data_IF_186909040210
#
_entry.id   IF_186909040210
#
_cell.length_a   1.000
_cell.length_b   1.000
_cell.length_c   1.000
_cell.angle_alpha   90.00
_cell.angle_beta   90.00
_cell.angle_gamma   90.00
#
_symmetry.space_group_name_H-M   'P 1'
#
loop_
_entity.id
_entity.type
_entity.pdbx_description
1 polymer ?
#
# COMPACT_ATOMS: atom_id res chain seq x y z
N UNK A 1 -11.10 -11.17 9.45
CA UNK A 1 -12.39 -11.65 9.92
C UNK A 1 -13.32 -11.78 8.82
N UNK A 2 -14.60 -12.66 9.52
CA UNK A 2 -15.62 -12.73 8.50
C UNK A 2 -16.63 -11.87 8.15
N UNK A 3 -16.52 -10.46 8.67
CA UNK A 3 -17.39 -9.75 8.05
C UNK A 3 -17.04 -9.02 7.37
N UNK A 4 -14.99 -8.88 6.95
CA UNK A 4 -14.27 -8.00 6.26
C UNK A 4 -14.35 -7.78 4.84
N UNK A 5 -15.52 -8.72 3.98
CA UNK A 5 -16.48 -8.31 2.94
C UNK A 5 -17.50 -7.41 2.77
N UNK A 6 -18.41 -7.86 3.81
CA UNK A 6 -19.63 -6.93 4.01
C UNK A 6 -19.17 -5.69 4.45
N UNK A 7 -18.49 -5.58 5.69
CA UNK A 7 -18.31 -4.20 5.80
C UNK A 7 -17.42 -3.43 5.04
N UNK A 8 -16.29 -3.77 4.33
CA UNK A 8 -15.79 -3.00 2.90
C UNK A 8 -16.58 -2.60 1.53
N UNK A 9 -17.80 -3.86 1.27
CA UNK A 9 -18.91 -3.24 1.02
C UNK A 9 -19.52 -2.30 1.17
N UNK A 10 -20.19 -2.49 2.10
CA UNK A 10 -21.03 -1.40 2.47
C UNK A 10 -20.29 0.05 2.70
N UNK A 11 -19.30 0.03 3.66
CA UNK A 11 -18.42 1.27 3.48
C UNK A 11 -17.92 2.04 1.63
N UNK A 12 -17.89 1.44 0.99
CA UNK A 12 -17.36 1.43 -0.36
C UNK A 12 -18.44 2.38 -1.07
N UNK A 13 -19.94 1.36 -0.69
CA UNK A 13 -21.09 1.91 -1.23
C UNK A 13 -21.41 3.60 -1.17
N UNK A 14 -21.81 3.31 0.90
CA UNK A 14 -21.99 4.36 1.57
C UNK A 14 -21.01 5.81 0.83
N UNK A 15 -19.55 5.56 0.90
CA UNK A 15 -19.01 6.82 0.54
C UNK A 15 -18.74 7.11 -0.90
N UNK A 16 -19.53 5.91 -1.35
CA UNK A 16 -19.15 5.80 -3.24
C UNK A 16 -17.46 5.85 -3.59
N UNK A 17 -16.71 5.14 -3.19
CA UNK A 17 -15.55 4.64 -3.02
C UNK A 17 -14.80 3.78 -4.00
N UNK A 18 -13.83 3.86 -4.85
CA UNK A 18 -13.38 3.27 -5.56
C UNK A 18 -12.66 2.22 -5.42
N UNK A 19 -12.18 2.93 -4.55
CA UNK A 19 -11.09 2.12 -3.24
C UNK A 19 -10.69 2.11 -1.89
N UNK A 20 -11.20 1.29 -1.32
CA UNK A 20 -10.88 0.90 0.49
C UNK A 20 -10.18 0.61 1.28
N UNK A 21 -9.34 0.65 1.77
CA UNK A 21 -8.54 0.34 2.70
C UNK A 21 -8.79 0.37 4.64
N UNK A 22 -8.55 -0.88 4.87
CA UNK A 22 -8.40 -1.16 6.12
C UNK A 22 -7.56 -1.26 7.37
N UNK A 23 -7.68 -0.99 8.70
CA UNK A 23 -6.32 -1.25 9.54
C UNK A 23 -6.23 -2.99 9.40
N UNK A 24 -5.04 -3.09 9.95
CA UNK A 24 -4.52 -4.67 10.13
C UNK A 24 -3.45 -5.05 11.22
N UNK A 25 -3.86 -6.26 12.25
CA UNK A 25 -2.88 -6.01 12.78
C UNK A 25 -1.53 -6.85 12.20
N UNK A 26 -0.55 -6.66 13.26
CA UNK A 26 0.33 -7.11 12.89
C UNK A 26 1.31 -7.73 13.63
N UNK A 27 1.21 -9.18 13.20
CA UNK A 27 1.23 -10.81 14.31
C UNK A 27 2.32 -11.13 13.91
N UNK A 28 3.09 -11.73 14.89
CA UNK A 28 4.42 -12.48 14.51
C UNK A 28 3.69 -14.16 13.72
N UNK A 29 4.77 -15.26 13.42
CA UNK A 29 4.50 -16.23 12.88
C UNK A 29 3.17 -17.13 13.54
N UNK A 30 2.68 -17.31 14.54
CA UNK A 30 1.53 -17.55 15.40
C UNK A 30 0.35 -16.52 15.43
N UNK A 31 0.62 -15.70 14.86
CA UNK A 31 -0.62 -14.74 15.04
C UNK A 31 -0.72 -14.09 15.91
N UNK A 32 0.10 -13.95 16.97
CA UNK A 32 0.23 -12.99 18.03
C UNK A 32 -0.13 -11.46 17.92
N UNK A 33 -0.39 -10.78 18.15
CA UNK A 33 0.41 -9.36 17.86
C UNK A 33 0.91 -9.00 18.40
N UNK A 34 2.19 -8.28 17.62
CA UNK A 34 3.41 -7.66 18.34
C UNK A 34 3.45 -6.42 18.27
N UNK A 35 2.67 -5.83 17.43
CA UNK A 35 3.38 -4.49 17.31
C UNK A 35 1.80 -3.63 16.89
N UNK A 36 1.66 -2.53 17.49
CA UNK A 36 0.08 -1.69 17.12
C UNK A 36 -0.52 -2.18 15.86
N UNK A 37 -1.64 -2.09 15.61
CA UNK A 37 -2.10 -1.97 14.21
C UNK A 37 -2.07 -1.13 13.56
N UNK A 38 -1.81 -1.42 12.01
CA UNK A 38 -1.57 -0.56 11.13
C UNK A 38 -2.96 0.20 11.18
N UNK A 39 -2.73 1.74 10.71
CA UNK A 39 -3.88 2.95 10.72
C UNK A 39 -4.01 3.49 9.54
N UNK A 40 -5.30 2.87 8.99
CA UNK A 40 -5.83 3.57 7.60
C UNK A 40 -6.53 4.75 8.21
N UNK A 41 -5.73 5.80 8.16
CA UNK A 41 -6.12 7.07 8.72
C UNK A 41 -6.19 8.28 7.69
N UNK A 42 -5.83 8.18 6.18
CA UNK A 42 -5.79 8.89 5.53
C UNK A 42 -5.90 8.39 4.12
N UNK A 43 -6.72 9.54 3.01
CA UNK A 43 -7.10 9.31 2.26
C UNK A 43 -5.60 8.76 0.81
N UNK A 44 -5.52 8.04 -0.04
CA UNK A 44 -4.86 7.75 -0.59
C UNK A 44 -4.68 8.48 -2.18
N UNK A 45 -4.15 9.72 -2.25
CA UNK A 45 -3.96 10.12 -3.40
C UNK A 45 -2.81 9.28 -4.70
N UNK A 46 -2.79 9.48 -5.42
CA UNK A 46 -1.69 9.24 -7.01
C UNK A 46 -0.26 10.23 -6.20
N UNK A 47 -0.47 11.29 -5.72
CA UNK A 47 0.53 11.83 -5.10
C UNK A 47 1.00 11.75 -3.98
N UNK A 48 0.39 11.18 -3.11
CA UNK A 48 0.87 10.57 -1.86
C UNK A 48 1.20 9.33 -1.52
N UNK A 49 0.87 8.34 -2.34
CA UNK A 49 1.15 7.02 -2.97
C UNK A 49 2.86 6.84 -3.57
N UNK A 50 3.29 7.72 -4.16
CA UNK A 50 4.17 7.77 -4.62
C UNK A 50 5.40 8.77 -3.83
N UNK A 51 4.74 8.76 -2.78
CA UNK A 51 6.05 9.15 -1.55
C UNK A 51 5.88 8.10 0.19
N UNK A 52 4.66 7.46 -0.15
CA UNK A 52 4.66 6.42 0.78
C UNK A 52 3.85 5.50 0.34
N UNK A 53 3.81 3.99 0.10
CA UNK A 53 2.83 2.92 -0.55
C UNK A 53 2.33 2.80 1.48
N UNK A 54 0.77 3.14 1.12
CA UNK A 54 -0.38 2.57 2.18
C UNK A 54 -0.99 1.69 1.79
N UNK A 55 -1.61 1.52 0.86
CA UNK A 55 -2.73 0.33 0.36
C UNK A 55 -1.83 -1.26 0.23
N UNK A 56 -2.39 -1.88 1.36
CA UNK A 56 -2.03 -3.25 1.53
C UNK A 56 -3.17 -4.47 0.63
N UNK A 57 -2.20 -5.25 0.10
CA UNK A 57 -3.51 -6.14 -0.68
C UNK A 57 -4.24 -7.17 0.05
N UNK A 58 -3.77 -7.25 1.48
CA UNK A 58 -4.56 -8.08 2.17
C UNK A 58 -5.89 -7.28 2.81
N UNK A 59 -5.53 -5.92 3.68
CA UNK A 59 -6.81 -4.81 3.71
C UNK A 59 -7.31 -3.92 2.62
N UNK A 60 -7.03 -4.10 1.24
CA UNK A 60 -7.59 -3.15 0.78
C UNK A 60 -8.64 -3.63 -0.23
N UNK A 61 -9.72 -3.24 -0.98
CA UNK A 61 -10.64 -3.78 -1.61
C UNK A 61 -10.57 -2.35 -2.92
N UNK A 62 -11.07 -3.02 -3.96
CA UNK A 62 -10.93 -2.00 -5.28
C UNK A 62 -12.39 -2.39 -5.86
N UNK A 63 -13.04 -1.76 -6.61
CA UNK A 63 -14.19 -1.46 -7.54
C UNK A 63 -13.82 -1.95 -8.69
N UNK A 64 -13.63 -3.28 -9.65
CA UNK A 64 -13.27 -3.75 -11.03
C UNK A 64 -14.33 -2.67 -12.05
N UNK A 65 -15.39 -2.79 -11.43
CA UNK A 65 -16.56 -2.74 -12.74
C UNK A 65 -16.11 -1.06 -12.68
N UNK A 66 -16.45 -0.11 -11.76
CA UNK A 66 -15.94 1.01 -11.89
C UNK A 66 -14.91 1.79 -12.45
N UNK A 67 -13.37 1.67 -11.79
CA UNK A 67 -11.87 1.37 -12.18
C UNK A 67 -11.49 0.74 -13.71
N UNK A 68 -12.12 -0.80 -13.67
CA UNK A 68 -11.37 -1.74 -15.01
C UNK A 68 -11.08 -2.39 -13.95
N UNK A 69 -10.79 -3.57 -15.01
CA UNK A 69 -9.65 -4.37 -13.88
C UNK A 69 -8.20 -4.15 -14.43
N UNK A 70 -7.66 -4.36 -13.35
CA UNK A 70 -5.96 -3.58 -13.23
C UNK A 70 -5.30 -4.68 -12.86
N UNK A 71 -4.31 -5.55 -13.64
CA UNK A 71 -3.83 -6.84 -13.29
C UNK A 71 -1.95 -6.39 -13.04
N UNK A 72 -1.17 -7.55 -12.12
CA UNK A 72 -0.07 -7.19 -11.52
C UNK A 72 0.60 -7.14 -12.94
N UNK A 73 2.08 -6.29 -12.64
CA UNK A 73 2.78 -5.74 -13.86
C UNK A 73 3.93 -7.37 -13.53
N UNK A 74 4.02 -7.55 -14.69
CA UNK A 74 5.24 -8.90 -14.91
C UNK A 74 6.34 -8.48 -14.66
N UNK A 75 7.24 -9.32 -13.89
CA UNK A 75 8.42 -9.02 -13.65
C UNK A 75 9.07 -7.76 -12.28
N UNK A 76 8.02 -6.94 -12.19
CA UNK A 76 8.14 -6.23 -10.78
C UNK A 76 8.44 -7.08 -9.56
N UNK A 77 9.14 -6.54 -8.60
CA UNK A 77 9.34 -7.20 -7.25
C UNK A 77 8.41 -6.12 -6.21
N UNK A 78 7.49 -5.32 -7.16
CA UNK A 78 6.41 -3.92 -6.15
C UNK A 78 4.87 -4.23 -7.28
N UNK A 79 4.93 -5.28 -7.28
CA UNK A 79 3.67 -5.36 -8.27
C UNK A 79 2.46 -4.66 -7.97
N UNK A 80 2.11 -5.17 -6.33
CA UNK A 80 1.10 -4.11 -5.75
C UNK A 80 1.03 -2.57 -5.65
N UNK A 81 2.50 -2.16 -5.46
CA UNK A 81 2.15 -1.15 -5.73
C UNK A 81 2.29 -0.27 -7.40
N UNK A 82 2.71 -0.45 -8.22
CA UNK A 82 2.55 -0.58 -9.31
C UNK A 82 1.08 -0.72 -9.66
N UNK A 83 0.39 -1.17 -9.48
CA UNK A 83 -0.72 -1.57 -9.79
C UNK A 83 -1.80 -0.46 -8.77
N UNK A 84 -1.57 -0.36 -7.52
CA UNK A 84 -1.92 0.68 -6.83
C UNK A 84 -1.94 2.30 -7.79
N UNK A 85 -0.66 2.26 -8.14
CA UNK A 85 -0.81 3.48 -8.94
C UNK A 85 -1.14 3.77 -9.97
N UNK A 86 -1.58 2.69 -11.05
CA UNK A 86 -2.29 2.76 -11.79
C UNK A 86 -3.47 2.89 -11.55
N UNK A 87 -4.21 2.28 -10.92
CA UNK A 87 -5.63 2.71 -10.09
C UNK A 87 -5.43 3.57 -9.94
N UNK A 88 -5.42 4.95 -9.08
CA UNK A 88 -5.07 6.13 -8.50
C UNK A 88 -4.43 7.37 -9.82
N UNK A 89 -4.15 6.41 -10.95
CA UNK A 89 -4.33 7.55 -12.08
C UNK A 89 -5.84 7.29 -12.84
N UNK A 90 -6.54 6.81 -12.72
CA UNK A 90 -7.80 6.54 -13.14
C UNK A 90 -8.83 6.93 -12.07
N UNK A 91 -8.89 6.89 -10.55
CA UNK A 91 -9.59 7.96 -9.69
C UNK A 91 -8.69 8.69 -8.35
N UNK A 92 -9.80 9.47 -8.51
CA UNK A 92 -8.91 10.54 -7.22
C UNK A 92 -8.35 10.30 -6.08
N UNK A 93 -9.01 9.35 -5.27
CA UNK A 93 -8.39 8.73 -4.07
C UNK A 93 -9.23 7.35 -3.32
N UNK A 94 -8.10 6.50 -2.92
CA UNK A 94 -8.62 5.56 -1.84
C UNK A 94 -8.94 5.97 -0.18
N UNK A 95 -9.88 5.53 0.42
CA UNK A 95 -10.50 5.77 1.49
C UNK A 95 -9.70 5.20 2.56
N UNK A 96 -10.03 5.64 3.48
CA UNK A 96 -9.36 4.98 4.82
C UNK A 96 -10.62 4.19 5.47
N UNK A 97 -11.30 3.23 5.89
CA UNK A 97 -11.87 2.66 6.77
C UNK A 97 -11.00 2.08 8.11
N UNK A 98 -10.82 3.37 9.06
CA UNK A 98 -10.33 2.85 10.51
C UNK A 98 -10.62 1.65 11.15
N UNK A 99 -11.06 0.78 10.94
CA UNK A 99 -10.89 -0.78 11.85
C UNK A 99 -10.29 -1.93 11.42
N UNK A 100 -10.19 -2.61 12.27
CA UNK A 100 -9.29 -3.66 12.07
C UNK A 100 -9.87 -4.94 11.81
N UNK A 101 -9.19 -5.54 10.69
CA UNK A 101 -10.19 -6.41 9.70
C UNK A 101 -9.22 -7.57 9.01
N UNK A 102 -8.24 -7.50 9.41
CA UNK A 102 -7.25 -8.66 8.39
C UNK A 102 -5.62 -8.51 9.52
N UNK A 103 -5.27 -9.56 9.36
CA UNK A 103 -3.92 -10.14 10.30
C UNK A 103 -3.16 -10.12 9.19
N UNK A 104 -1.72 -9.66 9.47
CA UNK A 104 -0.69 -9.47 8.99
C UNK A 104 0.37 -10.48 9.69
N UNK A 105 0.86 -11.42 8.78
CA UNK A 105 2.04 -12.30 9.72
C UNK A 105 3.38 -11.62 9.29
N UNK A 106 3.99 -11.82 9.95
CA UNK A 106 5.40 -10.64 10.25
C UNK A 106 6.19 -12.01 9.89
N UNK A 107 7.14 -12.54 8.80
CA UNK A 107 8.14 -13.73 9.44
C UNK A 107 9.70 -12.88 9.22
N UNK A 108 10.29 -13.85 10.23
CA UNK A 108 11.65 -13.48 10.27
C UNK A 108 12.67 -13.19 9.01
N UNK A 109 12.26 -14.32 8.22
CA UNK A 109 13.12 -14.34 7.07
C UNK A 109 12.40 -13.48 5.79
N UNK A 110 11.40 -12.37 6.18
CA UNK A 110 10.98 -11.96 4.47
C UNK A 110 12.36 -11.59 4.15
N UNK A 111 11.64 -11.27 2.52
CA UNK A 111 12.58 -11.06 1.26
C UNK A 111 12.66 -9.26 1.45
N UNK A 112 12.06 -9.13 2.62
CA UNK A 112 12.38 -7.32 2.37
C UNK A 112 13.57 -6.83 3.50
N UNK A 113 14.27 -7.76 3.50
CA UNK A 113 15.65 -7.19 4.59
C UNK A 113 16.51 -6.86 3.76
N UNK A 114 16.34 -7.22 2.88
CA UNK A 114 17.60 -6.76 1.94
C UNK A 114 17.43 -5.03 1.27
N UNK A 115 17.77 -3.86 2.37
CA UNK A 115 17.08 -2.43 2.19
C UNK A 115 17.80 -2.01 0.58
N UNK A 116 18.99 -2.64 0.13
CA UNK A 116 19.38 -2.22 -0.90
C UNK A 116 18.83 -2.66 -2.26
N UNK A 117 18.03 -3.83 -2.25
CA UNK A 117 17.43 -4.26 -3.16
C UNK A 117 15.81 -3.24 -3.53
N UNK A 118 15.39 -3.21 -2.29
CA UNK A 118 13.92 -2.33 -2.35
C UNK A 118 14.11 -1.21 -2.88
N UNK A 119 15.12 -0.59 -2.76
CA UNK A 119 15.54 0.86 -3.18
C UNK A 119 15.77 0.90 -4.57
N UNK A 120 16.30 -0.40 -5.17
CA UNK A 120 16.97 -0.28 -6.48
C UNK A 120 15.03 -0.46 -7.44
N UNK A 121 14.33 -1.51 -6.68
CA UNK A 121 13.10 -1.94 -6.99
C UNK A 121 11.72 -0.62 -7.23
N UNK A 122 12.07 0.00 -6.13
CA UNK A 122 11.07 1.44 -5.49
C UNK A 122 11.84 2.16 -7.13
N UNK A 123 12.86 2.31 -7.52
CA UNK A 123 13.14 3.66 -8.45
C UNK A 123 12.60 3.20 -9.46
N UNK A 124 13.13 1.41 -10.06
CA UNK A 124 12.55 1.07 -11.27
C UNK A 124 10.93 1.01 -11.44
N UNK A 125 10.36 1.51 -10.49
CA UNK A 125 8.86 1.75 -10.34
C UNK A 125 8.17 3.09 -10.90
N UNK A 126 9.20 4.08 -10.69
CA UNK A 126 8.97 5.23 -11.40
C UNK A 126 9.67 5.47 -12.68
N UNK A 127 10.69 4.72 -12.43
CA UNK A 127 11.39 4.99 -14.04
C UNK A 127 10.60 4.02 -14.92
N UNK A 128 10.48 2.81 -14.95
CA UNK A 128 10.43 2.07 -15.73
C UNK A 128 8.59 1.90 -15.93
N UNK A 129 8.28 1.69 -14.80
CA UNK A 129 6.58 1.52 -14.84
C UNK A 129 5.42 3.05 -14.97
N UNK A 130 6.35 3.94 -13.93
CA UNK A 130 5.47 5.11 -14.48
C UNK A 130 5.91 5.99 -15.37
N UNK A 131 7.54 5.67 -15.79
CA UNK A 131 7.64 6.26 -17.14
C UNK A 131 8.37 7.76 -17.11
N UNK A 132 8.50 8.16 -15.52
CA UNK A 132 9.19 9.44 -15.04
C UNK A 132 10.63 9.51 -15.71
N UNK A 133 10.88 11.02 -15.96
CA UNK A 133 12.59 11.34 -15.98
C UNK A 133 13.62 10.87 -14.93
N UNK A 134 14.80 11.05 -15.17
CA UNK A 134 15.25 10.20 -14.28
C UNK A 134 15.36 10.76 -12.93
N UNK A 135 15.21 12.45 -13.15
CA UNK A 135 15.17 13.16 -11.64
C UNK A 135 14.02 13.37 -11.02
N UNK A 136 13.21 13.07 -11.97
CA UNK A 136 11.97 12.77 -11.44
C UNK A 136 11.31 11.43 -10.13
N UNK A 137 12.29 10.37 -10.76
CA UNK A 137 12.41 9.13 -10.36
C UNK A 137 13.08 9.24 -9.55
N UNK A 138 14.43 10.02 -9.11
CA UNK A 138 15.02 9.81 -8.04
C UNK A 138 14.47 10.81 -6.98
N UNK A 139 13.95 12.08 -6.86
CA UNK A 139 12.96 12.56 -6.25
C UNK A 139 11.82 11.97 -5.87
N UNK A 140 11.05 11.04 -5.93
CA UNK A 140 10.39 10.25 -5.20
C UNK A 140 10.72 9.05 -4.68
N UNK A 141 11.78 8.41 -5.14
CA UNK A 141 12.99 7.37 -4.38
C UNK A 141 13.16 7.75 -3.24
N UNK A 142 13.77 9.15 -3.29
CA UNK A 142 14.12 9.68 -2.18
C UNK A 142 13.48 9.79 -0.39
N UNK A 143 12.01 10.87 -1.45
CA UNK A 143 11.09 10.85 -0.40
C UNK A 143 10.39 9.37 0.11
N UNK A 144 10.08 8.40 -0.21
CA UNK A 144 9.84 7.38 -0.43
C UNK A 144 10.88 6.43 0.31
N UNK A 145 12.07 6.53 0.98
CA UNK A 145 13.17 6.14 1.51
C UNK A 145 13.15 6.74 3.24
N UNK A 146 13.10 7.92 2.80
CA UNK A 146 12.88 9.14 4.12
C UNK A 146 12.09 8.25 4.65
N UNK A 147 10.13 8.52 3.95
CA UNK A 147 9.33 8.75 4.75
C UNK A 147 9.06 6.88 5.30
N UNK A 148 9.53 5.81 4.44
CA UNK A 148 9.73 4.60 4.98
C UNK A 148 10.82 4.60 6.34
N UNK A 149 11.65 5.59 6.47
CA UNK A 149 12.62 5.23 7.85
C UNK A 149 12.26 5.84 8.86
N UNK A 150 11.27 7.28 8.28
CA UNK A 150 10.55 7.78 9.70
C UNK A 150 9.31 6.40 10.43
N UNK A 151 8.97 6.50 9.16
CA UNK A 151 7.71 5.43 9.34
C UNK A 151 7.93 4.39 10.46
N UNK A 152 9.57 3.82 9.75
CA UNK A 152 9.92 2.18 11.30
C UNK A 152 11.00 2.67 11.89
N UNK A 153 11.38 4.11 11.67
CA UNK A 153 12.55 4.41 13.51
C UNK A 153 11.67 4.11 14.63
N UNK A 154 12.26 3.85 15.16
CA UNK A 154 11.55 3.88 17.07
C UNK A 154 12.26 5.26 17.06
N UNK A 155 12.40 6.02 16.76
CA UNK A 155 13.04 7.27 17.84
C UNK A 155 11.73 8.52 17.23
N UNK A 156 11.25 7.94 16.66
CA UNK A 156 9.79 8.94 16.23
C UNK A 156 8.48 8.23 16.32
N UNK A 157 8.96 6.92 16.61
CA UNK A 157 7.38 5.84 17.02
C UNK A 157 7.48 5.34 18.27
#
# INVERSE_FOLDING_TARGET
EPEFLNDMLSFMQKERAEIAYSNYARCNEELIPQLEDFKADKEVTFQNLLKTCRLSLLSSMYDSQRVGKEYFPEGSKREDHVMWLNLLKKIPAGKPLPKTMSKYRMHSKSISRKKQNIVKDQYLVYKDYMKFSTIKSLYYTVNWAINGFLKYSKIFN
#
